data_IF_836962404751
#
_entry.id   IF_836962404751
#
_cell.length_a   1.000
_cell.length_b   1.000
_cell.length_c   1.000
_cell.angle_alpha   90.00
_cell.angle_beta   90.00
_cell.angle_gamma   90.00
#
_symmetry.space_group_name_H-M   'P 1'
#
loop_
_entity.id
_entity.type
_entity.pdbx_description
1 polymer ?
#
# COMPACT_ATOMS: atom_id res chain seq x y z
N UNK A 1 26.03 -20.80 0.82
CA UNK A 1 25.75 -19.61 2.10
C UNK A 1 24.30 -19.01 2.07
N UNK A 2 23.49 -19.62 3.14
CA UNK A 2 22.14 -19.25 3.05
C UNK A 2 22.31 -17.31 3.30
N UNK A 3 21.96 -16.36 2.54
CA UNK A 3 21.70 -14.92 3.05
C UNK A 3 20.64 -14.99 3.69
N UNK A 4 20.65 -14.60 4.70
CA UNK A 4 19.36 -14.33 5.70
C UNK A 4 19.49 -12.60 5.39
N UNK A 5 18.18 -12.77 4.60
CA UNK A 5 17.76 -11.31 4.59
C UNK A 5 16.53 -11.04 5.61
N UNK A 6 17.00 -9.85 6.19
CA UNK A 6 16.40 -9.21 7.71
C UNK A 6 15.34 -8.46 6.82
N UNK A 7 13.88 -8.16 7.82
CA UNK A 7 12.46 -7.40 7.02
C UNK A 7 12.64 -6.59 8.13
N UNK A 8 12.33 -5.31 7.98
CA UNK A 8 12.14 -4.14 8.83
C UNK A 8 10.43 -3.86 9.38
N UNK A 9 9.99 -4.00 10.36
CA UNK A 9 8.74 -3.80 10.50
C UNK A 9 8.08 -2.43 11.16
N UNK A 10 8.13 -1.79 10.38
CA UNK A 10 7.34 -0.11 10.13
C UNK A 10 6.10 0.51 10.93
N UNK A 11 6.41 -0.56 12.05
CA UNK A 11 4.85 0.28 13.41
C UNK A 11 4.59 1.64 13.23
N UNK A 12 4.40 2.50 12.20
CA UNK A 12 4.31 3.97 12.01
C UNK A 12 2.70 4.16 12.59
N UNK A 13 2.59 5.19 12.88
CA UNK A 13 1.20 5.99 13.20
C UNK A 13 0.98 7.02 11.54
N UNK A 14 0.60 6.71 10.83
CA UNK A 14 0.31 7.69 9.66
C UNK A 14 -1.11 8.47 10.17
N UNK A 15 -0.29 9.93 9.17
CA UNK A 15 -1.53 11.01 9.07
C UNK A 15 -2.36 10.94 8.02
N UNK A 16 -3.68 10.94 8.66
CA UNK A 16 -5.05 10.69 8.08
C UNK A 16 -4.84 11.95 6.68
N UNK A 17 -5.10 11.66 5.39
CA UNK A 17 -4.81 12.13 4.38
C UNK A 17 -3.58 13.32 4.28
N UNK A 18 -2.66 12.89 4.78
CA UNK A 18 -1.68 13.73 4.65
C UNK A 18 -0.38 13.02 3.89
N UNK A 19 -0.49 12.95 3.03
CA UNK A 19 0.91 11.95 1.81
C UNK A 19 1.98 12.88 1.93
N UNK A 20 2.03 13.67 2.05
CA UNK A 20 3.50 14.30 2.08
C UNK A 20 3.97 13.81 3.60
N UNK A 21 3.74 14.10 4.91
CA UNK A 21 4.21 13.80 6.19
C UNK A 21 4.51 12.21 5.86
N UNK A 22 3.51 11.48 6.00
CA UNK A 22 3.89 9.61 5.69
C UNK A 22 4.46 9.63 4.98
N UNK A 23 4.90 9.75 3.62
CA UNK A 23 6.24 9.89 2.86
C UNK A 23 7.57 10.17 3.46
N UNK A 24 7.86 11.41 4.07
CA UNK A 24 8.63 11.55 4.72
C UNK A 24 9.47 10.71 5.93
N UNK A 25 7.96 10.62 6.74
CA UNK A 25 8.00 9.47 8.20
C UNK A 25 8.31 7.95 7.70
N UNK A 26 8.17 7.95 6.62
CA UNK A 26 8.70 6.14 6.14
C UNK A 26 10.01 6.34 5.45
N UNK A 27 10.34 7.76 4.75
CA UNK A 27 11.70 7.92 4.15
C UNK A 27 12.80 7.81 5.60
N UNK A 28 12.48 8.40 6.40
CA UNK A 28 13.00 8.29 7.71
C UNK A 28 13.14 7.07 8.46
N UNK A 29 12.37 6.06 8.52
CA UNK A 29 12.21 5.11 9.27
C UNK A 29 13.16 3.94 8.05
N UNK A 30 13.29 3.96 6.39
CA UNK A 30 13.77 3.67 5.82
C UNK A 30 15.05 3.61 6.31
N UNK A 31 15.37 4.96 6.42
CA UNK A 31 17.20 5.21 6.34
C UNK A 31 18.17 4.50 7.46
N UNK A 32 16.52 4.17 9.07
CA UNK A 32 16.83 3.61 10.22
C UNK A 32 16.80 1.87 9.91
N UNK A 33 15.86 1.30 8.81
CA UNK A 33 16.07 0.13 8.12
C UNK A 33 17.43 -0.23 7.94
N UNK A 34 18.12 0.90 6.57
CA UNK A 34 18.68 0.18 6.17
C UNK A 34 20.35 0.25 6.74
N UNK A 35 20.15 1.32 7.75
CA UNK A 35 21.65 1.32 8.52
C UNK A 35 21.49 -0.06 9.89
N UNK A 36 20.64 -0.50 10.15
CA UNK A 36 19.99 -2.30 10.42
C UNK A 36 19.84 -2.90 9.31
N UNK A 37 20.42 -2.75 8.31
CA UNK A 37 21.07 -3.86 7.12
C UNK A 37 19.95 -4.73 7.21
N UNK A 38 18.41 -3.95 7.21
CA UNK A 38 17.61 -4.73 6.60
C UNK A 38 17.60 -4.48 4.93
N UNK A 39 16.88 -6.04 4.09
CA UNK A 39 16.36 -6.21 2.74
C UNK A 39 15.30 -5.48 2.49
N UNK A 40 14.30 -5.05 3.22
CA UNK A 40 13.35 -4.77 2.99
C UNK A 40 12.27 -4.24 3.97
N UNK A 41 11.41 -3.07 4.07
CA UNK A 41 10.89 -2.53 5.24
C UNK A 41 9.41 -2.61 4.47
N UNK A 42 8.57 -2.77 5.79
CA UNK A 42 7.34 -3.43 5.57
C UNK A 42 5.98 -1.88 6.44
N UNK A 43 5.39 -1.79 5.83
CA UNK A 43 4.24 -0.98 6.43
C UNK A 43 2.92 -1.13 6.90
N UNK A 44 2.46 -0.52 7.80
CA UNK A 44 0.85 -0.94 7.92
C UNK A 44 -0.13 -1.12 6.67
N UNK A 45 -1.51 -1.64 6.48
CA UNK A 45 -2.37 -1.28 5.51
C UNK A 45 -2.86 0.08 5.59
N UNK A 46 -2.90 0.92 4.11
CA UNK A 46 -3.25 1.72 3.79
C UNK A 46 -2.17 2.94 4.38
N UNK A 47 -1.07 2.60 5.26
CA UNK A 47 0.10 3.53 5.16
C UNK A 47 0.14 5.18 4.66
N UNK A 48 0.24 5.13 3.38
CA UNK A 48 0.16 6.11 2.74
C UNK A 48 -0.58 7.06 2.73
N UNK A 49 -1.76 6.66 2.65
CA UNK A 49 -2.98 7.75 3.08
C UNK A 49 -3.64 8.23 4.60
N UNK A 50 -3.43 7.01 5.35
CA UNK A 50 -3.81 6.77 6.88
C UNK A 50 -4.90 6.09 6.49
N UNK A 51 -5.65 5.23 7.77
CA UNK A 51 -6.64 4.23 7.73
C UNK A 51 -7.50 5.12 9.07
N UNK A 52 -9.02 4.72 8.95
CA UNK A 52 -9.66 4.78 7.40
C UNK A 52 -9.77 5.98 6.84
N UNK A 53 -9.58 5.83 5.53
CA UNK A 53 -9.30 7.23 4.41
C UNK A 53 -11.26 7.54 4.35
N UNK A 54 -11.79 6.79 4.06
CA UNK A 54 -13.29 6.74 3.95
C UNK A 54 -13.75 7.68 2.34
N UNK A 55 -14.75 8.53 2.63
CA UNK A 55 -14.44 9.14 1.33
C UNK A 55 -13.39 9.67 0.39
N UNK A 56 -12.04 10.20 0.92
CA UNK A 56 -10.81 10.57 0.63
C UNK A 56 -10.60 10.08 -0.29
N UNK A 57 -11.17 8.55 -0.90
CA UNK A 57 -10.74 8.05 -1.89
C UNK A 57 -11.30 7.94 -3.26
N UNK A 58 -12.85 8.79 -2.94
CA UNK A 58 -13.23 9.43 -4.14
C UNK A 58 -12.99 10.43 -4.72
N UNK A 59 -12.08 11.71 -4.11
CA UNK A 59 -11.56 11.94 -4.83
C UNK A 59 -10.07 12.35 -5.77
N UNK A 60 -10.72 12.60 -6.48
CA UNK A 60 -9.48 12.54 -8.18
C UNK A 60 -8.31 13.53 -7.48
N UNK A 61 -8.26 14.81 -6.92
CA UNK A 61 -7.09 15.00 -6.46
C UNK A 61 -6.25 14.15 -5.32
N UNK A 62 -6.88 13.96 -4.48
CA UNK A 62 -6.65 13.12 -3.82
C UNK A 62 -6.02 11.77 -3.99
N UNK A 63 -6.11 10.87 -4.89
CA UNK A 63 -5.70 10.07 -5.84
C UNK A 63 -5.11 10.22 -5.97
N UNK A 64 -4.73 11.25 -6.84
CA UNK A 64 -3.68 11.49 -7.67
C UNK A 64 -2.14 11.93 -6.68
N UNK A 65 -2.06 12.57 -5.26
CA UNK A 65 -1.71 12.85 -4.46
C UNK A 65 -0.95 11.26 -3.93
N UNK A 66 -1.40 10.53 -3.41
CA UNK A 66 -1.13 8.93 -3.85
C UNK A 66 -0.18 8.31 -4.32
N UNK A 67 -1.06 8.74 -5.91
CA UNK A 67 0.01 8.40 -7.07
C UNK A 67 1.13 8.77 -7.12
N UNK A 68 1.49 9.97 -6.81
CA UNK A 68 2.84 10.77 -6.50
C UNK A 68 3.27 10.37 -5.54
N UNK A 69 2.98 10.43 -4.42
CA UNK A 69 4.00 9.38 -3.16
C UNK A 69 4.14 8.23 -3.80
N UNK A 70 4.03 7.45 -4.02
CA UNK A 70 4.13 6.53 -4.47
C UNK A 70 5.07 6.59 -5.82
N UNK A 71 5.11 7.27 -6.56
CA UNK A 71 6.90 7.16 -7.24
C UNK A 71 7.82 8.20 -6.65
N UNK A 72 7.37 8.86 -5.75
CA UNK A 72 8.65 9.46 -4.77
C UNK A 72 8.62 8.46 -4.21
N UNK A 73 8.20 7.28 -3.45
CA UNK A 73 8.70 6.31 -2.43
C UNK A 73 9.85 5.69 -3.54
N UNK A 74 9.22 4.96 -4.94
CA UNK A 74 9.85 4.49 -5.82
C UNK A 74 11.01 5.20 -6.16
N UNK A 75 11.08 6.35 -6.54
CA UNK A 75 12.11 7.10 -6.94
C UNK A 75 13.76 6.57 -6.19
N UNK A 76 13.26 7.03 -4.70
CA UNK A 76 14.47 6.80 -3.83
C UNK A 76 14.99 5.44 -3.74
N UNK A 77 14.29 4.45 -4.11
CA UNK A 77 14.78 2.75 -4.01
C UNK A 77 16.19 2.55 -4.47
N UNK A 78 16.55 3.37 -5.80
CA UNK A 78 17.60 3.18 -6.55
C UNK A 78 19.04 3.93 -6.38
N UNK A 79 18.95 3.76 -4.64
CA UNK A 79 20.18 4.02 -4.00
C UNK A 79 20.70 2.46 -3.40
N UNK A 80 19.84 1.56 -3.85
CA UNK A 80 20.68 0.03 -3.32
C UNK A 80 20.09 -0.16 -1.38
N UNK A 81 19.24 0.85 -1.10
CA UNK A 81 19.04 0.85 -0.06
C UNK A 81 17.53 -0.36 0.70
N UNK A 82 16.71 -0.73 1.41
CA UNK A 82 15.92 -1.88 1.54
C UNK A 82 14.65 -1.55 0.32
N UNK A 83 14.10 -2.67 -0.60
CA UNK A 83 13.19 -2.53 -1.18
C UNK A 83 11.77 -1.89 0.04
N UNK A 84 10.50 -1.38 -0.45
CA UNK A 84 9.61 -0.49 0.49
C UNK A 84 8.29 -1.88 -0.12
N UNK A 85 7.95 -1.99 1.03
CA UNK A 85 6.35 -2.49 1.07
C UNK A 85 5.35 -1.64 1.58
N UNK A 86 4.36 -1.02 1.00
CA UNK A 86 3.75 0.06 1.26
C UNK A 86 2.28 -0.37 1.19
N UNK A 87 1.42 0.10 2.15
CA UNK A 87 -0.26 -0.31 1.71
C UNK A 87 -0.61 1.58 1.20
N UNK A 88 -1.44 1.11 0.14
CA UNK A 88 -2.13 2.59 -0.19
C UNK A 88 -3.10 2.48 -0.92
N UNK A 89 -4.27 3.43 -0.97
CA UNK A 89 -5.68 3.18 -2.26
C UNK A 89 -5.23 3.01 -3.78
N UNK A 90 -5.52 2.54 -4.30
CA UNK A 90 -5.07 2.58 -6.27
C UNK A 90 -6.67 2.69 -6.55
N UNK A 91 -6.71 3.57 -7.69
CA UNK A 91 -7.51 4.06 -8.68
C UNK A 91 -7.29 3.62 -10.09
N UNK A 92 -7.73 3.03 -10.70
CA UNK A 92 -7.34 2.78 -12.31
C UNK A 92 -9.26 1.91 -13.01
N UNK A 93 -9.46 1.98 -13.84
CA UNK A 93 -10.35 2.55 -14.41
C UNK A 93 -12.36 2.78 -14.36
N UNK A 94 -11.79 3.65 -13.27
CA UNK A 94 -12.95 4.06 -12.49
C UNK A 94 -12.98 3.06 -10.81
N UNK A 95 -12.39 2.17 -11.07
CA UNK A 95 -12.58 1.15 -9.95
C UNK A 95 -11.36 1.63 -8.53
N UNK A 96 -11.74 1.36 -7.39
CA UNK A 96 -10.55 1.63 -6.71
C UNK A 96 -10.80 0.51 -5.32
N UNK A 97 -8.96 0.27 -5.47
CA UNK A 97 -8.72 -0.98 -4.10
C UNK A 97 -7.75 -0.52 -3.30
N UNK A 98 -7.67 -1.50 -2.21
CA UNK A 98 -7.03 -1.50 -1.45
C UNK A 98 -5.42 -2.18 -1.77
N UNK A 99 -4.42 -1.73 -1.97
CA UNK A 99 -3.50 -1.74 -2.54
C UNK A 99 -2.25 -2.01 -1.58
N UNK A 100 -1.55 -3.17 -1.56
CA UNK A 100 0.06 -3.27 -1.17
C UNK A 100 0.76 -3.26 -2.57
N UNK A 101 2.23 -2.46 -2.28
CA UNK A 101 3.04 -2.12 -3.58
C UNK A 101 4.24 -2.13 -3.11
N UNK A 102 4.84 -2.80 -4.02
CA UNK A 102 6.17 -3.41 -3.67
C UNK A 102 7.03 -2.30 -4.96
N UNK A 103 8.05 -1.43 -3.83
CA UNK A 103 8.85 -0.31 -4.37
C UNK A 103 10.51 -0.76 -4.59
N UNK A 104 10.73 -0.61 -5.88
CA UNK A 104 12.48 -1.35 -5.82
C UNK A 104 12.93 -0.92 -6.97
N UNK A 105 14.46 -0.94 -6.92
CA UNK A 105 14.67 -0.53 -8.46
C UNK A 105 14.48 0.69 -8.54
N UNK A 106 14.01 1.83 -7.94
CA UNK A 106 13.09 2.81 -8.67
C UNK A 106 11.78 2.90 -9.41
N UNK A 107 11.38 1.50 -9.01
CA UNK A 107 9.58 1.21 -9.59
C UNK A 107 8.84 1.07 -8.77
N UNK A 108 7.47 0.52 -9.10
CA UNK A 108 6.45 -0.41 -8.62
C UNK A 108 6.97 -1.54 -9.66
N UNK A 109 7.63 -2.62 -8.30
CA UNK A 109 8.04 -3.64 -9.21
C UNK A 109 6.97 -4.94 -9.33
N UNK A 110 5.84 -5.02 -8.60
CA UNK A 110 4.73 -5.37 -8.12
C UNK A 110 3.13 -4.14 -7.47
N UNK A 111 2.29 -5.13 -7.92
CA UNK A 111 1.02 -4.49 -7.02
C UNK A 111 0.23 -5.95 -6.52
N UNK A 112 -0.03 -5.96 -5.30
CA UNK A 112 -1.82 -6.90 -5.00
C UNK A 112 -2.94 -6.06 -4.15
N UNK A 113 -3.94 -6.03 -4.37
CA UNK A 113 -5.19 -5.69 -4.12
C UNK A 113 -5.99 -6.72 -3.28
N UNK A 114 -6.72 -6.40 -1.55
CA UNK A 114 -7.57 -6.91 -1.28
C UNK A 114 -8.33 -7.98 -1.99
N UNK A 115 -8.48 -9.15 -1.74
CA UNK A 115 -9.40 -9.63 -1.68
C UNK A 115 -10.59 -9.40 -0.92
N UNK A 116 -10.17 -10.09 0.58
CA UNK A 116 -11.74 -10.74 1.47
C UNK A 116 -11.46 -8.81 2.10
N UNK A 117 -12.82 -8.12 1.39
CA UNK A 117 -12.90 -6.76 2.05
C UNK A 117 -13.66 -6.92 3.48
N UNK A 118 -13.76 -6.47 4.43
CA UNK A 118 -13.97 -6.52 5.79
C UNK A 118 -15.56 -5.87 6.10
N UNK A 119 -16.69 -6.24 5.76
CA UNK A 119 -18.02 -5.06 6.24
C UNK A 119 -18.68 -5.44 7.51
N UNK A 120 -18.38 -5.52 8.48
CA UNK A 120 -18.61 -6.00 9.69
C UNK A 120 -18.15 -5.01 11.43
N UNK A 121 -18.73 -4.81 12.13
CA UNK A 121 -18.36 -3.71 12.86
C UNK A 121 -18.14 -2.35 12.81
N UNK A 122 -16.80 -2.07 12.50
CA UNK A 122 -16.36 -0.82 12.64
C UNK A 122 -15.94 -0.64 10.99
N UNK A 123 -15.80 -1.82 10.28
CA UNK A 123 -15.45 -2.09 9.06
C UNK A 123 -16.47 -1.43 7.87
N UNK A 124 -15.79 -1.15 7.18
CA UNK A 124 -16.75 -0.99 5.44
C UNK A 124 -16.31 -0.72 4.87
N UNK A 125 -15.43 -1.49 4.35
CA UNK A 125 -14.29 -1.95 3.27
C UNK A 125 -14.92 -1.35 1.77
N UNK A 126 -16.25 -2.64 2.34
CA UNK A 126 -16.93 -2.57 0.52
C UNK A 126 -17.72 -1.46 0.29
N UNK A 127 -17.32 -0.40 0.91
CA UNK A 127 -18.31 0.92 0.68
C UNK A 127 -17.37 1.62 -0.78
N UNK A 128 -16.27 1.53 -0.35
CA UNK A 128 -15.08 2.26 -1.36
C UNK A 128 -14.52 1.08 -1.91
N UNK A 129 -14.13 0.12 -1.60
CA UNK A 129 -13.12 -0.84 -2.50
C UNK A 129 -13.65 -1.94 -3.01
N UNK A 130 -13.45 -1.78 -4.03
CA UNK A 130 -13.45 -3.19 -5.13
C UNK A 130 -12.50 -4.42 -4.93
N UNK A 131 -13.30 -5.57 -4.97
CA UNK A 131 -12.49 -7.09 -5.25
C UNK A 131 -11.86 -7.31 -6.25
N UNK A 132 -10.86 -7.31 -6.84
CA UNK A 132 -11.06 -7.54 -8.60
C UNK A 132 -9.87 -9.15 -8.21
N UNK A 133 -10.88 -9.90 -8.55
CA UNK A 133 -10.58 -11.58 -8.26
C UNK A 133 -10.86 -11.65 -9.87
N UNK A 134 -9.09 -11.74 -10.43
CA UNK A 134 -8.88 -11.49 -11.84
C UNK A 134 -8.19 -13.69 -11.62
N UNK A 135 -9.00 -14.06 -11.98
CA UNK A 135 -9.64 -15.49 -11.82
C UNK A 135 -10.05 -15.59 -13.57
N UNK A 136 -8.84 -16.32 -14.46
CA UNK A 136 -9.42 -17.05 -15.55
C UNK A 136 -10.36 -18.27 -15.47
N UNK A 137 -11.17 -18.08 -14.63
CA UNK A 137 -12.29 -19.22 -14.05
C UNK A 137 -13.05 -18.72 -13.33
N UNK A 138 -14.25 -17.99 -14.08
CA UNK A 138 -15.40 -16.95 -13.69
C UNK A 138 -15.97 -18.09 -12.96
N UNK A 139 -15.84 -19.20 -12.55
CA UNK A 139 -16.75 -20.18 -11.60
C UNK A 139 -16.70 -20.09 -10.29
N UNK A 140 -15.30 -19.46 -9.79
CA UNK A 140 -14.97 -19.23 -8.41
C UNK A 140 -14.94 -17.61 -7.74
N UNK A 141 -16.11 -17.18 -7.95
CA UNK A 141 -16.35 -15.89 -7.71
C UNK A 141 -16.84 -15.99 -6.44
N UNK A 142 -15.68 -16.25 -5.34
CA UNK A 142 -16.08 -16.08 -4.02
C UNK A 142 -15.54 -14.59 -3.57
N UNK A 143 -15.44 -13.53 -3.93
CA UNK A 143 -15.56 -12.04 -3.78
C UNK A 143 -16.98 -11.62 -2.70
N UNK A 144 -16.81 -12.77 -1.42
CA UNK A 144 -18.02 -12.56 -0.86
C UNK A 144 -19.57 -11.65 -1.16
N UNK A 145 -20.58 -12.60 -2.05
CA UNK A 145 -22.01 -12.04 -1.56
C UNK A 145 -22.71 -12.58 -0.58
N UNK A 146 -21.99 -12.14 0.68
CA UNK A 146 -23.28 -13.07 1.59
C UNK A 146 -24.54 -12.21 1.18
N UNK A 147 -25.53 -13.17 0.79
CA UNK A 147 -26.88 -13.50 1.20
C UNK A 147 -27.62 -13.31 2.32
#
# INVERSE_FOLDING_TARGET
MSVVSSIAIAQLNPHLGNIAANVARLLDARRGAAEAGAAVIVTPEMYLSGYPCDDLVLRSDFMAEVASGLEMLAATTTDGGPAIIVGAPHADGGVITNSVFVLDEGQVQARRDKVNLPNYGVFDDKRNFTCLLYTSDAADDTCGVDR
#
